data_IF_601313243741
#
_entry.id   IF_601313243741
#
_cell.length_a   1.000
_cell.length_b   1.000
_cell.length_c   1.000
_cell.angle_alpha   90.00
_cell.angle_beta   90.00
_cell.angle_gamma   90.00
#
_symmetry.space_group_name_H-M   'P 1'
#
loop_
_entity.id
_entity.type
_entity.pdbx_description
1 polymer ?
#
# COMPACT_ATOMS: atom_id res chain seq x y z
N UNK A 1 41.97 -15.89 53.09
CA UNK A 1 42.00 -15.37 51.71
C UNK A 1 41.14 -15.59 50.92
N UNK A 2 40.77 -17.28 50.59
CA UNK A 2 40.73 -17.71 49.46
C UNK A 2 39.21 -18.06 49.53
N UNK A 3 38.85 -18.85 50.54
CA UNK A 3 36.81 -18.58 50.41
C UNK A 3 36.22 -17.81 50.63
N UNK A 4 36.29 -16.37 50.32
CA UNK A 4 35.58 -14.89 49.99
C UNK A 4 35.52 -14.88 48.88
N UNK A 5 36.68 -15.11 47.70
CA UNK A 5 36.52 -15.03 46.43
C UNK A 5 35.93 -16.16 45.37
N UNK A 6 36.34 -17.57 46.26
CA UNK A 6 35.17 -18.57 45.87
C UNK A 6 33.67 -18.30 46.00
N UNK A 7 33.16 -17.74 46.91
CA UNK A 7 31.89 -17.63 47.87
C UNK A 7 31.37 -16.43 46.01
N UNK A 8 32.03 -15.77 45.74
CA UNK A 8 31.89 -14.31 45.35
C UNK A 8 31.83 -15.35 43.52
N UNK A 9 32.59 -16.15 43.44
CA UNK A 9 32.57 -16.23 41.98
C UNK A 9 31.65 -17.11 41.95
N UNK A 10 30.81 -17.93 42.89
CA UNK A 10 29.64 -19.00 42.78
C UNK A 10 28.76 -18.15 42.59
N UNK A 11 28.55 -16.74 43.47
CA UNK A 11 27.51 -15.92 43.36
C UNK A 11 26.98 -15.30 42.02
N UNK A 12 28.27 -15.31 41.40
CA UNK A 12 27.94 -14.23 39.99
C UNK A 12 27.96 -15.22 38.77
N UNK A 13 28.55 -16.62 38.95
CA UNK A 13 28.30 -17.52 38.39
C UNK A 13 26.28 -18.03 38.28
N UNK A 14 26.03 -17.86 39.20
CA UNK A 14 24.65 -18.66 39.75
C UNK A 14 23.78 -17.03 39.39
N UNK A 15 24.19 -16.21 39.36
CA UNK A 15 23.21 -14.43 38.88
C UNK A 15 23.35 -14.72 37.26
N UNK A 16 24.65 -15.38 36.37
CA UNK A 16 24.50 -15.09 35.19
C UNK A 16 23.92 -16.38 34.62
N UNK A 17 23.44 -17.44 35.21
CA UNK A 17 22.95 -18.39 34.55
C UNK A 17 20.93 -18.22 34.62
N UNK A 18 20.86 -17.73 35.92
CA UNK A 18 19.66 -17.04 36.62
C UNK A 18 19.42 -16.11 35.40
N UNK A 19 19.98 -15.19 34.94
CA UNK A 19 19.88 -14.30 33.98
C UNK A 19 19.74 -14.62 32.43
N UNK A 20 20.90 -15.95 31.99
CA UNK A 20 20.45 -16.35 30.68
C UNK A 20 19.23 -17.49 30.75
N UNK A 21 18.39 -18.13 31.71
CA UNK A 21 17.08 -18.80 31.84
C UNK A 21 16.33 -17.71 31.40
N UNK A 22 16.25 -16.76 32.17
CA UNK A 22 15.10 -15.93 32.07
C UNK A 22 15.23 -15.55 30.59
N UNK A 23 16.20 -15.16 29.92
CA UNK A 23 16.05 -14.38 28.91
C UNK A 23 15.70 -15.69 27.78
N UNK A 24 16.31 -17.10 27.72
CA UNK A 24 15.42 -17.94 26.83
C UNK A 24 14.26 -18.13 27.17
N UNK A 25 13.53 -18.11 28.22
CA UNK A 25 12.07 -18.00 28.44
C UNK A 25 11.63 -16.79 27.86
N UNK A 26 12.27 -15.64 28.01
CA UNK A 26 11.66 -14.61 27.42
C UNK A 26 11.52 -14.96 26.09
N UNK A 27 12.94 -15.29 25.17
CA UNK A 27 12.68 -15.35 23.72
C UNK A 27 11.68 -16.17 23.24
N UNK A 28 11.32 -17.80 24.44
CA UNK A 28 10.33 -18.63 23.92
C UNK A 28 8.83 -18.00 24.05
N UNK A 29 8.35 -16.92 24.71
CA UNK A 29 7.32 -16.19 25.35
C UNK A 29 7.55 -15.47 23.65
N UNK A 30 8.04 -14.66 23.62
CA UNK A 30 8.06 -13.66 22.34
C UNK A 30 8.12 -14.51 20.92
N UNK A 31 8.83 -15.82 20.91
CA UNK A 31 8.58 -16.44 19.53
C UNK A 31 7.48 -16.74 19.19
N UNK A 32 6.88 -17.22 20.75
CA UNK A 32 4.76 -18.00 20.91
C UNK A 32 4.38 -17.08 20.41
N UNK A 33 4.33 -16.09 20.46
CA UNK A 33 3.55 -15.04 20.44
C UNK A 33 3.62 -14.20 19.22
N UNK A 34 4.67 -13.94 18.48
CA UNK A 34 4.42 -14.21 17.03
C UNK A 34 4.30 -14.97 16.26
N UNK A 35 4.69 -16.12 16.16
CA UNK A 35 3.88 -17.32 15.76
C UNK A 35 3.04 -17.34 15.48
N UNK A 36 1.96 -17.21 16.94
CA UNK A 36 0.92 -16.81 16.62
C UNK A 36 0.38 -15.57 15.91
N UNK A 37 0.94 -14.83 16.12
CA UNK A 37 0.50 -14.15 15.46
C UNK A 37 0.15 -13.78 14.08
N UNK A 38 1.56 -14.20 13.84
CA UNK A 38 1.68 -15.00 12.33
C UNK A 38 0.79 -15.57 11.69
N UNK A 39 0.59 -16.69 12.75
CA UNK A 39 -0.59 -17.66 12.07
C UNK A 39 -2.12 -16.96 11.76
N UNK A 40 -2.39 -15.74 12.79
CA UNK A 40 -3.62 -15.23 12.38
C UNK A 40 -3.50 -14.51 11.46
N UNK A 41 -2.20 -14.12 11.29
CA UNK A 41 -2.26 -12.84 9.65
C UNK A 41 -2.46 -13.72 8.71
N UNK A 42 -1.79 -15.40 8.28
CA UNK A 42 -1.98 -16.05 7.51
C UNK A 42 -3.54 -16.90 6.77
N UNK A 43 -4.35 -17.15 8.52
CA UNK A 43 -5.48 -16.66 8.35
C UNK A 43 -6.95 -16.18 7.72
N UNK A 44 -6.49 -15.07 8.35
CA UNK A 44 -6.81 -13.86 7.74
C UNK A 44 -7.22 -13.44 6.61
N UNK A 45 -5.56 -13.70 5.59
CA UNK A 45 -5.47 -13.98 4.08
C UNK A 45 -6.01 -14.72 3.56
N UNK A 46 -5.99 -16.09 4.58
CA UNK A 46 -6.87 -17.23 3.25
C UNK A 46 -8.38 -16.93 3.35
N UNK A 47 -8.63 -16.69 4.63
CA UNK A 47 -10.26 -16.58 4.64
C UNK A 47 -11.00 -15.40 3.43
N UNK A 48 -10.49 -14.21 3.55
CA UNK A 48 -10.62 -13.11 2.66
C UNK A 48 -10.14 -13.72 1.39
N UNK A 49 -9.11 -14.65 1.34
CA UNK A 49 -8.94 -14.83 -0.22
C UNK A 49 -9.83 -15.90 -0.80
N UNK A 50 -10.69 -16.56 0.42
CA UNK A 50 -11.41 -17.69 0.03
C UNK A 50 -13.08 -17.04 -0.47
N UNK A 51 -13.12 -16.38 0.67
CA UNK A 51 -14.15 -15.31 0.66
C UNK A 51 -14.45 -14.47 -0.90
N UNK A 52 -13.01 -13.63 -1.70
CA UNK A 52 -13.02 -13.08 -2.75
C UNK A 52 -13.33 -13.99 -3.93
N UNK A 53 -12.84 -15.19 -3.95
CA UNK A 53 -13.33 -15.93 -4.36
C UNK A 53 -14.37 -16.70 -4.81
N UNK A 54 -15.02 -17.03 -3.79
CA UNK A 54 -16.44 -17.48 -3.74
C UNK A 54 -17.82 -16.09 -4.34
N UNK A 55 -17.62 -15.14 -3.65
CA UNK A 55 -17.80 -13.77 -3.98
C UNK A 55 -17.89 -13.35 -5.53
N UNK A 56 -16.42 -13.89 -6.12
CA UNK A 56 -16.02 -13.24 -7.38
C UNK A 56 -16.94 -14.09 -8.26
N UNK A 57 -16.88 -15.51 -8.09
CA UNK A 57 -17.58 -16.55 -8.82
C UNK A 57 -18.95 -16.61 -9.02
N UNK A 58 -19.81 -16.01 -7.36
CA UNK A 58 -21.04 -16.19 -7.39
C UNK A 58 -21.90 -15.41 -8.28
N UNK A 59 -21.67 -14.43 -9.51
CA UNK A 59 -22.12 -13.79 -10.68
C UNK A 59 -22.43 -14.76 -11.78
N UNK A 60 -21.29 -15.32 -12.13
CA UNK A 60 -21.45 -16.23 -13.38
C UNK A 60 -22.21 -17.44 -13.02
N UNK A 61 -23.02 -17.60 -11.62
CA UNK A 61 -23.40 -18.85 -11.56
C UNK A 61 -25.16 -18.28 -11.17
N UNK A 62 -25.27 -17.46 -11.04
CA UNK A 62 -26.35 -16.93 -10.34
C UNK A 62 -27.43 -15.87 -11.53
N UNK A 63 -28.89 -16.18 -11.68
CA UNK A 63 -29.67 -15.79 -12.66
C UNK A 63 -29.96 -14.91 -12.56
N UNK A 64 -29.72 -13.38 -12.78
CA UNK A 64 -30.08 -12.45 -12.67
C UNK A 64 -31.79 -12.08 -12.85
N UNK A 65 -32.53 -11.03 -12.11
CA UNK A 65 -33.70 -10.97 -12.18
C UNK A 65 -34.24 -10.54 -13.49
N UNK A 66 -34.07 -10.21 -14.46
CA UNK A 66 -33.67 -10.44 -15.76
C UNK A 66 -33.41 -11.23 -16.81
N UNK A 67 -33.21 -13.00 -15.82
CA UNK A 67 -33.14 -13.60 -16.95
C UNK A 67 -31.66 -14.56 -17.76
N UNK A 68 -31.02 -13.05 -17.63
CA UNK A 68 -29.77 -13.42 -17.96
C UNK A 68 -28.52 -13.73 -17.35
N UNK A 69 -27.69 -15.02 -17.77
CA UNK A 69 -26.50 -15.00 -16.86
C UNK A 69 -25.54 -13.93 -17.49
N UNK A 70 -24.74 -14.10 -16.69
CA UNK A 70 -23.12 -13.18 -16.74
C UNK A 70 -22.62 -14.24 -17.91
N UNK A 71 -22.26 -13.74 -19.23
CA UNK A 71 -21.42 -14.47 -20.12
C UNK A 71 -19.99 -14.48 -19.81
N UNK A 72 -18.96 -14.91 -19.35
CA UNK A 72 -17.87 -15.24 -18.93
C UNK A 72 -17.10 -14.58 -20.56
N UNK A 73 -17.19 -15.23 -21.63
CA UNK A 73 -16.74 -14.19 -22.76
C UNK A 73 -16.60 -12.85 -22.78
N UNK A 74 -18.09 -12.22 -22.49
CA UNK A 74 -18.77 -10.79 -22.71
C UNK A 74 -17.70 -9.86 -21.59
N UNK A 75 -17.77 -10.77 -20.27
CA UNK A 75 -17.18 -10.39 -19.12
C UNK A 75 -15.89 -9.58 -19.13
N UNK A 76 -14.83 -10.69 -19.84
CA UNK A 76 -13.51 -10.37 -20.07
C UNK A 76 -13.57 -9.58 -21.38
N UNK A 77 -14.38 -9.71 -22.90
CA UNK A 77 -13.69 -8.91 -24.16
C UNK A 77 -14.48 -7.58 -24.27
N UNK A 78 -15.56 -7.62 -23.06
CA UNK A 78 -17.33 -6.84 -23.20
C UNK A 78 -16.58 -5.16 -22.78
N UNK A 79 -16.65 -4.03 -24.04
CA UNK A 79 -16.42 -2.92 -23.44
C UNK A 79 -17.40 -2.27 -22.76
N UNK A 80 -18.72 -2.34 -22.53
CA UNK A 80 -19.79 -1.52 -22.08
C UNK A 80 -19.77 -2.19 -20.75
N UNK A 81 -20.27 -1.35 -19.77
CA UNK A 81 -20.71 -1.25 -18.46
C UNK A 81 -21.82 -0.75 -18.41
N UNK A 82 -23.06 -1.56 -18.71
CA UNK A 82 -24.39 -1.50 -18.20
C UNK A 82 -24.96 -3.11 -18.03
N UNK A 83 -26.28 -2.65 -17.39
CA UNK A 83 -27.20 -3.42 -16.44
C UNK A 83 -27.49 -4.54 -18.05
N UNK A 84 -26.93 -5.82 -17.19
CA UNK A 84 -27.24 -6.82 -18.41
C UNK A 84 -26.20 -6.87 -19.37
N UNK A 85 -25.26 -5.84 -19.20
CA UNK A 85 -23.71 -6.53 -20.09
C UNK A 85 -22.48 -5.88 -19.57
N UNK A 86 -21.98 -6.43 -18.95
CA UNK A 86 -20.76 -6.21 -17.92
C UNK A 86 -19.58 -7.02 -18.89
N UNK A 87 -19.21 -5.65 -19.25
CA UNK A 87 -17.66 -5.55 -19.51
C UNK A 87 -16.19 -4.95 -19.23
N UNK A 88 -15.52 -5.82 -18.70
CA UNK A 88 -14.24 -4.87 -18.19
C UNK A 88 -13.26 -5.26 -18.64
N UNK A 89 -13.27 -5.39 -20.01
CA UNK A 89 -11.99 -4.75 -20.81
C UNK A 89 -11.43 -3.39 -21.33
N UNK A 90 -12.29 -3.06 -20.68
CA UNK A 90 -12.29 -0.96 -20.96
C UNK A 90 -11.84 -0.67 -19.53
N UNK A 91 -12.17 -0.78 -18.52
CA UNK A 91 -11.57 -0.89 -17.13
C UNK A 91 -10.45 -1.45 -17.30
N UNK A 92 -10.03 -2.07 -17.84
CA UNK A 92 -8.69 -3.08 -17.72
C UNK A 92 -7.80 -2.35 -18.20
N UNK A 93 -8.08 -2.07 -20.01
CA UNK A 93 -7.07 -0.88 -20.67
C UNK A 93 -6.75 0.36 -20.10
N UNK A 94 -8.28 1.03 -19.61
CA UNK A 94 -8.18 2.42 -18.53
C UNK A 94 -7.13 2.60 -17.34
N UNK A 95 -7.30 1.45 -16.69
CA UNK A 95 -6.13 1.21 -15.50
C UNK A 95 -4.65 1.17 -16.04
N UNK A 96 -4.17 0.14 -16.77
CA UNK A 96 -3.43 0.11 -17.88
C UNK A 96 -2.53 1.77 -18.55
N UNK A 97 -3.86 2.16 -18.77
CA UNK A 97 -3.11 3.40 -19.30
C UNK A 97 -2.56 4.70 -18.74
N UNK A 98 -3.70 4.35 -17.12
CA UNK A 98 -3.77 5.82 -15.77
C UNK A 98 -1.94 5.18 -15.16
N UNK A 99 -1.98 4.13 -15.44
CA UNK A 99 -0.61 3.75 -14.34
C UNK A 99 0.14 3.84 -14.79
N UNK A 100 0.65 3.72 -16.97
CA UNK A 100 1.81 3.75 -17.46
C UNK A 100 1.91 5.31 -17.55
N UNK A 101 0.76 6.22 -17.25
CA UNK A 101 1.25 7.85 -17.30
C UNK A 101 1.49 8.45 -16.22
N UNK A 102 0.96 7.67 -15.21
CA UNK A 102 1.25 8.31 -13.58
C UNK A 102 3.37 7.57 -13.50
N UNK A 103 3.68 6.55 -13.97
CA UNK A 103 4.94 5.89 -13.82
C UNK A 103 5.87 7.00 -14.77
N UNK A 104 5.24 7.66 -15.99
CA UNK A 104 5.99 8.64 -16.82
C UNK A 104 6.90 9.67 -16.46
N UNK A 105 5.59 9.86 -14.92
CA UNK A 105 5.72 11.50 -14.40
C UNK A 105 6.72 11.00 -13.04
N UNK A 106 6.06 9.70 -11.99
CA UNK A 106 6.92 9.52 -10.95
C UNK A 106 8.06 8.92 -11.27
N UNK A 107 8.32 8.14 -12.06
CA UNK A 107 10.05 7.93 -12.16
C UNK A 107 11.05 9.16 -12.16
N UNK A 108 10.57 9.57 -13.42
CA UNK A 108 11.55 11.07 -13.70
C UNK A 108 11.92 11.77 -12.03
N UNK A 109 10.64 12.24 -11.29
CA UNK A 109 10.48 12.90 -10.26
C UNK A 109 10.93 12.22 -9.22
N UNK A 110 11.28 11.28 -9.05
CA UNK A 110 11.09 10.34 -7.93
C UNK A 110 13.08 10.45 -7.77
N UNK A 111 13.64 9.65 -8.97
CA UNK A 111 14.95 9.86 -9.81
C UNK A 111 15.34 10.96 -9.03
N UNK A 112 14.59 12.49 -9.58
CA UNK A 112 15.71 13.59 -9.54
C UNK A 112 15.43 13.98 -8.24
N UNK A 113 14.41 13.64 -7.46
CA UNK A 113 13.90 13.29 -5.42
C UNK A 113 15.24 12.90 -4.81
N UNK A 114 15.71 11.55 -5.44
CA UNK A 114 16.37 10.84 -4.27
C UNK A 114 17.87 11.32 -5.31
N UNK A 115 18.37 11.86 -6.00
CA UNK A 115 19.49 12.70 -6.35
C UNK A 115 19.50 14.05 -5.83
N UNK A 116 18.47 14.51 -5.50
CA UNK A 116 18.61 15.71 -4.66
C UNK A 116 19.18 15.48 -3.14
N UNK A 117 18.05 14.57 -2.56
CA UNK A 117 18.63 13.99 -1.27
C UNK A 117 19.71 13.84 -1.02
N UNK A 118 20.44 12.71 -2.22
CA UNK A 118 21.60 12.05 -1.89
C UNK A 118 23.27 12.54 -2.46
N UNK A 119 22.57 13.55 -3.04
CA UNK A 119 24.01 14.27 -3.85
C UNK A 119 23.50 15.81 -4.22
N UNK A 120 22.69 16.65 -3.82
CA UNK A 120 22.99 18.00 -4.30
C UNK A 120 22.57 18.34 -2.79
N UNK A 121 21.80 18.23 -1.95
CA UNK A 121 21.27 19.03 -0.53
C UNK A 121 22.37 18.49 0.61
N UNK A 122 22.76 19.49 1.36
CA UNK A 122 24.00 19.78 2.14
C UNK A 122 22.92 19.38 3.35
N UNK A 123 23.78 18.43 3.90
CA UNK A 123 23.52 17.31 5.07
C UNK A 123 22.30 17.42 5.94
N UNK A 124 21.94 19.21 6.60
CA UNK A 124 20.40 18.96 7.29
C UNK A 124 19.40 19.14 6.27
N UNK A 125 19.88 19.83 4.99
CA UNK A 125 18.36 19.47 4.15
C UNK A 125 18.05 18.06 3.81
N UNK A 126 19.16 17.41 3.44
CA UNK A 126 19.15 16.17 2.30
C UNK A 126 18.06 15.02 3.93
N UNK A 127 18.73 15.38 5.43
CA UNK A 127 17.88 14.87 6.22
C UNK A 127 16.53 14.79 6.36
N UNK A 128 15.72 16.27 6.08
CA UNK A 128 15.15 16.40 6.53
C UNK A 128 13.84 15.87 5.01
N UNK A 129 14.69 16.28 4.05
CA UNK A 129 13.88 15.81 2.91
C UNK A 129 13.65 14.22 2.79
N UNK A 130 14.52 13.47 3.37
CA UNK A 130 14.38 12.10 4.01
C UNK A 130 13.11 11.65 4.80
N UNK A 131 13.63 12.71 5.83
CA UNK A 131 12.37 12.30 6.83
C UNK A 131 10.81 12.56 6.00
N UNK A 132 10.65 13.32 5.18
CA UNK A 132 9.59 13.65 4.65
C UNK A 132 9.13 12.92 3.63
N UNK A 133 10.11 12.20 3.23
CA UNK A 133 9.66 10.95 2.11
C UNK A 133 9.56 9.97 2.83
N UNK A 134 9.80 9.48 4.04
CA UNK A 134 9.28 8.54 4.34
C UNK A 134 8.05 8.63 5.61
N UNK A 135 7.89 9.90 6.10
CA UNK A 135 6.58 10.14 6.56
C UNK A 135 5.04 9.98 5.41
N UNK A 136 5.53 10.19 3.97
CA UNK A 136 4.95 10.19 3.12
C UNK A 136 4.62 8.49 2.65
N UNK A 137 5.54 7.94 2.71
CA UNK A 137 5.58 6.26 2.69
C UNK A 137 4.67 6.15 4.03
N UNK A 138 4.72 6.31 4.90
CA UNK A 138 4.09 6.10 6.23
C UNK A 138 2.18 6.06 5.87
N UNK A 139 2.01 7.21 5.24
CA UNK A 139 0.66 7.81 5.07
C UNK A 139 -0.27 6.23 4.11
N UNK A 140 -1.01 5.89 4.74
CA UNK A 140 -2.02 4.80 3.90
C UNK A 140 -2.60 5.35 2.88
N UNK A 141 -2.94 4.46 1.52
CA UNK A 141 -2.78 5.04 0.00
C UNK A 141 -4.38 5.46 0.16
N UNK A 142 -5.63 5.26 1.15
CA UNK A 142 -6.45 5.46 1.19
C UNK A 142 -6.68 7.12 1.59
N UNK A 143 -5.91 7.38 2.63
CA UNK A 143 -5.94 8.85 2.86
C UNK A 143 -5.56 9.67 2.01
N UNK A 144 -4.21 9.79 1.12
CA UNK A 144 -3.62 10.03 -0.15
C UNK A 144 -4.93 10.15 -1.44
N UNK A 145 -5.87 9.58 -1.05
CA UNK A 145 -7.42 9.27 -1.96
C UNK A 145 -8.15 9.76 -1.74
N UNK A 146 -8.52 10.25 -0.53
CA UNK A 146 -9.20 11.21 -0.25
C UNK A 146 -8.67 12.73 -0.26
N UNK A 147 -7.42 12.38 -0.07
CA UNK A 147 -6.90 14.08 -0.51
C UNK A 147 -6.68 14.36 -1.51
N UNK A 148 -6.69 13.58 -2.34
CA UNK A 148 -6.86 13.45 -3.85
C UNK A 148 -8.49 14.25 -4.56
N UNK A 149 -9.34 13.42 -3.78
CA UNK A 149 -10.70 14.05 -4.18
C UNK A 149 -10.75 15.38 -3.54
N UNK A 150 -10.68 15.83 -2.05
CA UNK A 150 -10.80 16.98 -1.56
C UNK A 150 -9.78 18.13 -2.65
N UNK A 151 -8.56 17.65 -2.90
CA UNK A 151 -7.64 19.02 -3.01
C UNK A 151 -7.39 18.74 -4.95
N UNK A 152 -7.00 17.79 -5.06
CA UNK A 152 -6.44 17.56 -6.35
C UNK A 152 -6.93 17.86 -7.57
N UNK A 153 -8.74 17.36 -7.47
CA UNK A 153 -9.60 16.99 -8.09
C UNK A 153 -10.58 18.85 -8.45
N UNK A 154 -10.50 19.66 -7.33
CA UNK A 154 -10.45 21.35 -7.68
C UNK A 154 -9.73 21.69 -8.45
N UNK A 155 -8.74 21.32 -8.03
CA UNK A 155 -7.69 22.51 -8.55
C UNK A 155 -7.29 21.96 -10.11
N UNK A 156 -7.82 20.66 -10.60
CA UNK A 156 -7.48 20.66 -12.14
C UNK A 156 -9.03 20.87 -12.65
N UNK A 157 -10.19 20.74 -11.68
CA UNK A 157 -11.42 21.71 -12.20
C UNK A 157 -10.96 22.88 -12.59
N UNK A 158 -10.33 23.47 -11.85
CA UNK A 158 -9.85 25.26 -11.68
C UNK A 158 -9.15 25.55 -12.93
N UNK A 159 -8.54 24.37 -13.08
CA UNK A 159 -7.38 24.58 -14.13
C UNK A 159 -8.00 24.25 -15.51
N UNK A 160 -8.62 23.23 -15.64
CA UNK A 160 -9.73 22.94 -16.53
C UNK A 160 -10.64 23.94 -17.66
N UNK A 161 -11.19 24.60 -16.09
CA UNK A 161 -12.41 25.88 -16.40
C UNK A 161 -11.18 27.15 -17.26
N UNK A 162 -10.20 27.56 -16.75
CA UNK A 162 -9.43 28.26 -17.05
C UNK A 162 -9.43 28.34 -18.63
N UNK A 163 -9.24 27.18 -19.22
CA UNK A 163 -8.78 26.62 -20.50
C UNK A 163 -10.26 26.69 -21.39
N UNK A 164 -11.25 26.71 -20.48
CA UNK A 164 -12.91 26.80 -21.21
C UNK A 164 -13.03 24.78 -21.24
N UNK A 165 -12.14 24.01 -20.42
CA UNK A 165 -12.74 22.61 -20.61
C UNK A 165 -13.42 22.77 -19.40
N UNK A 166 -14.78 21.81 -19.75
CA UNK A 166 -15.41 21.29 -18.45
C UNK A 166 -15.09 19.97 -18.02
N UNK A 167 -14.82 19.79 -16.96
CA UNK A 167 -14.19 18.50 -16.28
C UNK A 167 -15.71 18.82 -15.23
N UNK A 168 -15.97 16.95 -14.93
CA UNK A 168 -16.95 16.81 -14.27
C UNK A 168 -16.77 16.60 -12.44
N UNK A 169 -16.60 18.23 -12.35
CA UNK A 169 -16.27 18.27 -10.52
C UNK A 169 -14.49 18.13 -10.53
N UNK A 170 -13.72 18.04 -11.43
CA UNK A 170 -12.31 17.53 -11.56
C UNK A 170 -11.90 16.19 -11.64
N UNK A 171 -13.05 15.29 -11.42
CA UNK A 171 -12.90 13.87 -11.30
C UNK A 171 -12.26 13.61 -12.84
N UNK A 172 -11.16 13.83 -13.16
CA UNK A 172 -10.51 13.07 -14.39
C UNK A 172 -9.66 12.09 -14.22
N UNK A 173 -9.47 11.61 -16.18
CA UNK A 173 -7.63 10.98 -15.53
C UNK A 173 -6.93 11.71 -15.57
N UNK A 174 -6.37 12.90 -15.52
CA UNK A 174 -5.47 13.75 -15.20
C UNK A 174 -5.60 13.57 -13.59
N UNK A 175 -6.47 13.97 -12.73
CA UNK A 175 -6.25 13.90 -11.06
C UNK A 175 -5.81 12.53 -10.82
N UNK A 176 -6.06 11.49 -11.89
CA UNK A 176 -5.92 10.33 -10.85
C UNK A 176 -4.92 10.01 -11.24
N UNK A 177 -4.47 10.34 -12.43
CA UNK A 177 -2.41 10.02 -12.88
C UNK A 177 -1.49 10.92 -11.45
N UNK A 178 -1.80 11.86 -11.52
CA UNK A 178 -1.50 13.26 -10.47
C UNK A 178 -0.99 12.28 -8.97
N UNK A 179 -2.62 12.17 -8.40
CA UNK A 179 -2.79 11.12 -7.15
C UNK A 179 -1.66 9.94 -7.00
N UNK A 180 -1.80 9.18 -8.15
CA UNK A 180 -0.91 8.09 -8.43
C UNK A 180 0.64 8.66 -8.44
N UNK A 181 0.49 9.16 -9.31
CA UNK A 181 2.44 9.75 -8.93
C UNK A 181 2.61 10.25 -7.95
N UNK A 182 2.07 11.01 -6.97
CA UNK A 182 2.18 11.72 -6.12
C UNK A 182 2.32 9.82 -4.89
N UNK A 183 1.57 8.45 -4.72
CA UNK A 183 1.77 7.66 -4.11
C UNK A 183 2.70 7.00 -4.53
N UNK A 184 3.16 6.67 -5.07
CA UNK A 184 4.36 6.15 -6.32
C UNK A 184 5.45 6.52 -5.73
N UNK A 185 5.61 7.75 -5.93
CA UNK A 185 7.16 8.73 -5.27
C UNK A 185 7.98 8.37 -4.18
N UNK A 186 6.80 8.64 -3.08
CA UNK A 186 7.85 8.06 -1.80
C UNK A 186 8.46 6.41 -1.29
N UNK A 187 7.74 5.97 -2.70
CA UNK A 187 7.78 3.91 -3.16
C UNK A 187 9.55 3.56 -3.93
N UNK A 188 9.90 4.96 -4.82
CA UNK A 188 10.43 4.99 -5.95
C UNK A 188 11.92 5.43 -5.56
N UNK A 189 11.89 6.78 -4.45
CA UNK A 189 12.81 7.19 -3.95
C UNK A 189 13.71 6.40 -3.13
#
# INVERSE_FOLDING_TARGET
MDQSNDSLALSIEQKTKKGCERKMLTDKIVKGIFFFLASLCIIIVLVTLGYLICSGIQPFFKEYPDGEKLDAGYFFTGIKWEAGNYGVFWIFVNTLYLTLLSMVISIPLSVLTALCITRIAPKPIGELLNAVVTVLAGIPSVIIGVFGVGFICPMVRDFGNFFGIQTAGGKSGLSAIIVLALMSLPTIT
#
